data_IF_923091927276
#
_entry.id   IF_923091927276
#
_cell.length_a   1.000
_cell.length_b   1.000
_cell.length_c   1.000
_cell.angle_alpha   90.00
_cell.angle_beta   90.00
_cell.angle_gamma   90.00
#
_symmetry.space_group_name_H-M   'P 1'
#
loop_
_entity.id
_entity.type
_entity.pdbx_description
1 polymer ?
#
# COMPACT_ATOMS: atom_id res chain seq x y z
N UNK A 1 -23.62 2.91 4.19
CA UNK A 1 -21.81 2.78 3.69
C UNK A 1 -21.26 1.63 3.34
N UNK A 2 -20.79 1.85 2.33
CA UNK A 2 -19.81 0.57 1.56
C UNK A 2 -18.41 0.54 2.24
N UNK A 3 -18.00 -0.60 2.10
CA UNK A 3 -16.20 -0.95 2.21
C UNK A 3 -16.59 -1.94 0.70
N UNK A 4 -15.02 -1.56 0.49
CA UNK A 4 -14.66 -2.86 -0.64
C UNK A 4 -13.05 -3.81 0.21
N UNK A 5 -13.17 -4.65 0.40
CA UNK A 5 -11.74 -5.97 0.86
C UNK A 5 -11.43 -6.43 -0.14
N UNK A 6 -10.23 -6.63 0.04
CA UNK A 6 -9.46 -7.50 -0.80
C UNK A 6 -8.36 -8.12 -0.22
N UNK A 7 -7.98 -9.26 -0.28
CA UNK A 7 -7.04 -9.97 0.11
C UNK A 7 -5.69 -10.46 -0.51
N UNK A 8 -4.89 -10.03 0.02
CA UNK A 8 -3.59 -10.16 -0.77
C UNK A 8 -2.80 -11.27 -0.40
N UNK A 9 -2.33 -12.54 -1.12
CA UNK A 9 -1.83 -13.44 -0.89
C UNK A 9 -0.74 -13.46 -1.62
N UNK A 10 0.42 -13.39 -0.42
CA UNK A 10 1.59 -13.61 -0.38
C UNK A 10 2.53 -14.51 0.81
N UNK A 11 3.80 -14.66 0.80
CA UNK A 11 4.34 -15.75 1.50
C UNK A 11 4.49 -14.71 3.29
N UNK A 12 3.56 -14.93 3.83
CA UNK A 12 3.05 -14.94 5.14
C UNK A 12 4.36 -15.73 6.39
N UNK A 13 5.42 -16.30 6.11
CA UNK A 13 6.38 -16.86 6.74
C UNK A 13 6.89 -15.69 8.07
N UNK A 14 6.72 -16.70 9.13
CA UNK A 14 7.06 -16.14 10.58
C UNK A 14 8.60 -15.03 10.10
N UNK A 15 9.24 -15.26 9.27
CA UNK A 15 10.43 -14.27 9.10
C UNK A 15 9.93 -13.03 8.15
N UNK A 16 9.04 -13.20 7.49
CA UNK A 16 8.72 -11.83 6.15
C UNK A 16 7.71 -10.78 7.06
N UNK A 17 6.89 -12.06 8.57
CA UNK A 17 5.69 -11.15 9.14
C UNK A 17 6.85 -10.32 10.41
N UNK A 18 8.18 -10.69 10.90
CA UNK A 18 8.80 -9.88 11.88
C UNK A 18 9.80 -9.03 10.73
N UNK A 19 10.03 -9.25 9.63
CA UNK A 19 10.31 -7.82 8.81
C UNK A 19 9.34 -6.42 8.90
N UNK A 20 8.28 -7.13 8.14
CA UNK A 20 6.84 -6.42 7.99
C UNK A 20 6.79 -5.63 9.47
N UNK A 21 6.46 -6.53 10.77
CA UNK A 21 6.41 -5.84 11.93
C UNK A 21 7.15 -4.69 12.71
N UNK A 22 8.81 -5.27 12.08
CA UNK A 22 9.64 -4.11 12.16
C UNK A 22 9.36 -2.70 11.70
N UNK A 23 9.18 -2.79 10.45
CA UNK A 23 8.78 -1.56 9.61
C UNK A 23 7.90 -1.13 10.32
N UNK A 24 6.71 -1.31 10.64
CA UNK A 24 5.26 -1.01 11.05
C UNK A 24 5.75 -0.53 11.99
N UNK A 25 6.49 -0.70 13.28
CA UNK A 25 6.91 0.38 14.47
C UNK A 25 7.73 1.17 14.11
N UNK A 26 8.39 1.16 13.30
CA UNK A 26 9.17 2.67 12.68
C UNK A 26 8.52 3.64 11.66
N UNK A 27 7.25 2.95 11.43
CA UNK A 27 6.12 4.07 10.95
C UNK A 27 5.01 4.29 11.70
N UNK A 28 4.82 4.07 12.61
CA UNK A 28 4.21 4.46 14.17
C UNK A 28 4.83 5.79 14.21
N UNK A 29 3.71 7.25 14.54
CA UNK A 29 3.96 8.52 15.20
C UNK A 29 4.67 9.07 13.70
N UNK A 30 4.85 8.50 12.32
CA UNK A 30 4.90 9.32 11.10
C UNK A 30 4.02 10.26 10.86
N UNK A 31 3.85 11.28 10.43
CA UNK A 31 3.08 12.06 10.00
C UNK A 31 1.84 11.56 8.70
N UNK A 32 0.65 11.85 8.80
CA UNK A 32 0.16 11.97 7.53
C UNK A 32 0.56 12.31 7.03
N UNK A 33 0.60 11.99 5.48
CA UNK A 33 0.68 12.95 4.23
C UNK A 33 0.31 13.31 3.45
N UNK A 34 -0.30 14.65 3.44
CA UNK A 34 -1.70 15.03 1.93
C UNK A 34 -0.67 15.07 1.09
N UNK A 35 0.78 14.61 0.34
CA UNK A 35 1.27 14.82 -1.00
C UNK A 35 0.49 14.45 -2.14
N UNK A 36 -0.63 14.16 -2.30
CA UNK A 36 -1.51 14.08 -3.55
C UNK A 36 -2.37 15.37 -3.33
N UNK A 37 -2.01 16.15 -2.30
CA UNK A 37 -2.24 17.71 -2.49
C UNK A 37 -1.54 18.43 -3.21
N UNK A 38 -0.16 18.13 -3.28
CA UNK A 38 0.90 18.71 -3.82
C UNK A 38 1.18 18.01 -5.44
N UNK A 39 -0.04 17.78 -5.71
CA UNK A 39 0.02 17.09 -7.53
C UNK A 39 -0.36 18.57 -7.86
N UNK A 40 -0.46 19.68 -7.27
CA UNK A 40 -0.31 20.99 -8.03
C UNK A 40 0.52 21.90 -8.15
N UNK A 41 1.63 21.02 -6.93
CA UNK A 41 2.88 22.23 -6.79
C UNK A 41 4.05 21.16 -6.11
N UNK A 42 4.85 20.78 -6.90
CA UNK A 42 5.67 19.98 -6.13
C UNK A 42 6.82 20.49 -5.13
N UNK A 43 6.76 20.49 -3.47
CA UNK A 43 7.52 20.63 -2.88
C UNK A 43 7.79 19.26 -2.13
N UNK A 44 9.42 19.43 -2.59
CA UNK A 44 10.14 18.71 -1.90
C UNK A 44 10.39 18.79 -0.49
N UNK A 45 9.15 18.70 0.23
CA UNK A 45 8.88 18.50 2.14
C UNK A 45 10.00 17.69 2.32
N UNK A 46 10.57 17.49 3.33
CA UNK A 46 11.17 16.69 3.68
C UNK A 46 10.71 15.99 4.68
N UNK A 47 9.30 16.38 4.58
CA UNK A 47 8.21 15.62 5.82
C UNK A 47 8.35 13.94 5.84
N UNK A 48 8.94 13.55 6.87
CA UNK A 48 9.34 11.76 6.96
C UNK A 48 7.45 11.10 6.97
N UNK A 49 6.89 11.56 6.31
CA UNK A 49 5.13 11.16 6.59
C UNK A 49 4.79 10.12 5.33
N UNK A 50 3.94 9.50 5.77
CA UNK A 50 3.29 8.55 4.23
C UNK A 50 1.43 9.50 4.24
N UNK A 51 1.59 9.04 2.59
CA UNK A 51 0.18 8.90 2.33
C UNK A 51 -0.44 7.05 2.28
N UNK A 52 -1.78 7.19 2.86
CA UNK A 52 -2.30 6.16 3.12
C UNK A 52 -1.66 4.55 1.93
N UNK A 53 -2.03 5.22 0.84
CA UNK A 53 -1.28 4.12 -0.37
C UNK A 53 0.17 4.06 -0.62
N UNK A 54 0.99 5.26 -0.20
CA UNK A 54 2.56 5.66 -0.02
C UNK A 54 2.39 4.04 0.94
N UNK A 55 2.28 4.01 2.00
CA UNK A 55 2.71 3.51 3.36
C UNK A 55 2.07 1.84 2.97
N UNK A 56 1.29 1.37 2.62
CA UNK A 56 0.69 0.03 1.59
C UNK A 56 2.11 -0.43 0.50
N UNK A 57 2.09 0.64 -0.16
CA UNK A 57 3.46 0.17 -1.26
C UNK A 57 4.39 0.09 -0.28
N UNK A 58 5.33 0.91 0.17
CA UNK A 58 6.22 0.41 1.32
C UNK A 58 6.01 -1.37 2.16
N UNK A 59 4.85 -1.17 2.42
CA UNK A 59 4.96 -2.26 3.11
C UNK A 59 4.88 -3.64 2.29
N UNK A 60 4.53 -3.36 0.84
CA UNK A 60 4.20 -4.12 0.08
C UNK A 60 6.12 -4.82 -0.16
N UNK A 61 6.67 -3.42 -0.59
CA UNK A 61 8.31 -3.72 -0.96
C UNK A 61 8.92 -4.66 0.32
N UNK A 62 8.35 -4.31 1.22
CA UNK A 62 9.27 -5.22 2.91
C UNK A 62 9.03 -6.32 2.47
N UNK A 63 7.78 -6.44 2.42
CA UNK A 63 6.99 -8.10 2.00
C UNK A 63 7.58 -8.75 1.04
N UNK A 64 8.33 -8.39 -0.08
CA UNK A 64 8.26 -8.88 -1.43
C UNK A 64 7.42 -9.06 -2.45
N UNK A 65 6.41 -7.95 -2.22
CA UNK A 65 5.23 -8.40 -2.97
C UNK A 65 5.34 -7.53 -4.60
N UNK A 66 6.05 -6.27 -4.03
CA UNK A 66 6.44 -5.70 -5.62
C UNK A 66 7.82 -5.50 -5.38
N UNK A 67 8.53 -4.98 -6.68
CA UNK A 67 10.22 -4.47 -6.71
C UNK A 67 10.16 -3.52 -5.53
N UNK A 68 11.84 -3.91 -5.11
CA UNK A 68 12.52 -2.62 -3.99
C UNK A 68 12.13 -1.00 -4.62
N UNK A 69 13.06 -1.42 -6.14
CA UNK A 69 13.10 -0.13 -6.73
C UNK A 69 11.51 0.46 -7.40
N UNK A 70 10.41 0.15 -7.28
CA UNK A 70 9.15 0.53 -7.15
C UNK A 70 9.02 1.80 -6.30
N UNK A 71 8.51 3.17 -7.24
CA UNK A 71 8.36 4.43 -6.53
C UNK A 71 7.08 4.32 -5.89
N UNK A 72 6.83 4.36 -4.73
CA UNK A 72 5.62 4.11 -4.31
C UNK A 72 4.69 5.49 -3.98
N UNK A 73 5.05 6.75 -4.43
CA UNK A 73 4.54 7.97 -4.09
C UNK A 73 4.18 8.03 -5.14
N UNK A 74 3.94 7.16 -6.43
CA UNK A 74 2.69 6.85 -7.36
C UNK A 74 1.94 6.06 -7.56
N UNK A 75 2.23 5.24 -6.24
CA UNK A 75 0.86 4.40 -6.15
C UNK A 75 -0.16 5.24 -5.60
N UNK A 76 -1.14 4.89 -5.87
CA UNK A 76 -2.70 5.42 -5.32
C UNK A 76 -3.65 4.66 -4.84
N UNK A 77 -4.38 4.71 -3.73
CA UNK A 77 -5.63 3.92 -3.54
C UNK A 77 -6.52 3.40 -4.65
N UNK A 78 -6.73 4.36 -6.19
CA UNK A 78 -7.39 3.46 -7.32
C UNK A 78 -6.56 2.11 -7.31
N UNK A 79 -4.85 2.07 -7.17
CA UNK A 79 -3.96 0.80 -7.96
C UNK A 79 -4.77 -0.32 -7.25
N UNK A 80 -5.09 -0.24 -5.91
CA UNK A 80 -5.62 -1.49 -5.24
C UNK A 80 -6.52 -2.02 -5.69
N UNK A 81 -7.38 -1.03 -6.85
CA UNK A 81 -8.83 -1.88 -6.95
C UNK A 81 -8.67 -2.70 -8.24
N UNK A 82 -9.34 -3.77 -8.47
CA UNK A 82 -9.71 -4.97 -9.52
C UNK A 82 -9.67 -4.29 -10.66
N UNK A 83 -9.87 -2.73 -10.74
CA UNK A 83 -9.96 -2.75 -12.23
C UNK A 83 -8.57 -1.73 -12.53
N UNK A 84 -8.05 -1.69 -11.87
CA UNK A 84 -6.35 -0.79 -11.75
C UNK A 84 -5.18 -1.42 -11.37
N UNK A 85 -5.35 -2.91 -11.19
CA UNK A 85 -4.38 -3.56 -10.45
C UNK A 85 -3.34 -4.08 -11.14
N UNK A 86 -3.64 -4.28 -12.68
CA UNK A 86 -2.48 -4.39 -13.40
C UNK A 86 -1.53 -3.11 -13.53
N UNK A 87 -1.78 -2.00 -13.02
CA UNK A 87 -0.94 -1.32 -12.70
C UNK A 87 0.01 -1.46 -11.49
N UNK A 88 0.29 -2.18 -10.82
CA UNK A 88 1.24 -2.60 -9.92
C UNK A 88 1.26 -4.23 -10.50
N UNK A 89 2.64 -4.12 -10.50
CA UNK A 89 3.63 -5.73 -10.77
C UNK A 89 3.65 -5.97 -9.73
N UNK A 90 2.45 -7.28 -9.04
CA UNK A 90 3.31 -8.22 -8.09
C UNK A 90 4.53 -9.10 -8.09
N UNK A 91 5.22 -9.59 -7.67
CA UNK A 91 6.15 -11.01 -7.70
C UNK A 91 4.99 -11.59 -8.00
N UNK A 92 6.32 -12.63 -8.26
CA UNK A 92 5.66 -14.13 -8.86
C UNK A 92 4.91 -14.75 -7.49
N UNK A 93 3.86 -15.50 -7.32
CA UNK A 93 3.56 -16.06 -6.14
C UNK A 93 2.83 -15.60 -5.38
N UNK A 94 2.54 -13.63 -5.45
CA UNK A 94 1.58 -12.87 -5.21
C UNK A 94 0.44 -12.13 -5.80
N UNK A 95 -0.81 -12.28 -5.28
CA UNK A 95 -1.92 -12.04 -6.39
C UNK A 95 -2.82 -11.49 -5.17
N UNK A 96 -3.64 -10.06 -5.17
CA UNK A 96 -4.84 -9.95 -5.26
C UNK A 96 -5.79 -10.86 -5.20
N UNK A 97 -6.76 -10.88 -4.52
CA UNK A 97 -8.20 -11.22 -4.71
C UNK A 97 -9.15 -10.59 -5.37
N UNK A 98 -10.02 -11.11 -5.54
CA UNK A 98 -11.27 -10.61 -5.85
C UNK A 98 -12.09 -9.52 -4.77
N UNK A 99 -12.50 -8.30 -5.63
CA UNK A 99 -12.80 -7.23 -4.28
C UNK A 99 -14.66 -7.95 -4.20
N UNK A 100 -14.25 -7.90 -2.82
CA UNK A 100 -15.61 -7.87 -1.85
C UNK A 100 -16.07 -6.59 -1.11
N UNK A 101 -17.37 -6.39 -1.84
CA UNK A 101 -18.10 -5.36 -1.60
C UNK A 101 -19.14 -6.10 0.17
N UNK A 102 -19.14 -5.04 0.67
CA UNK A 102 -19.52 -5.09 2.06
C UNK A 102 -20.27 -3.91 2.51
N UNK A 103 -21.58 -4.30 1.81
CA UNK A 103 -22.67 -3.19 2.26
C UNK A 103 -23.43 -3.14 4.05
N UNK A 104 -23.25 -1.73 4.42
CA UNK A 104 -24.03 -1.39 5.94
C UNK A 104 -25.48 -1.00 5.84
N UNK A 105 -25.84 -0.91 4.78
CA UNK A 105 -27.40 -0.33 3.80
C UNK A 105 -28.18 -1.67 4.83
N UNK A 106 -28.65 -1.93 6.00
CA UNK A 106 -29.70 -3.00 6.53
C UNK A 106 -31.20 -2.64 6.41
#
# INVERSE_FOLDING_TARGET
MVLTLRRLTWDNSEENLQKLLSFLKDAIGKKYSLKIIDFIAPQFDDSSGYFCSELIGECWKVMGVIPEDTCCSYIFPSNFSEKLEDKIKLQSGCQLNNELLIDFSL
#
